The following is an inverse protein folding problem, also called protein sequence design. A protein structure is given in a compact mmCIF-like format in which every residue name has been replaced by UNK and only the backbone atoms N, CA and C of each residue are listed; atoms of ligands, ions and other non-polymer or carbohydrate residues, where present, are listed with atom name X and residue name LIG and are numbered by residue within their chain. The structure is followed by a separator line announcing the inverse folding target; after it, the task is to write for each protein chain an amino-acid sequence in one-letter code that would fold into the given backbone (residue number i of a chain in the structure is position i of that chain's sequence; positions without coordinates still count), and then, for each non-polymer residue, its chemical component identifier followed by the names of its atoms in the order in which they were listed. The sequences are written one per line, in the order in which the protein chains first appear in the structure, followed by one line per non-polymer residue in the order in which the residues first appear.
data_IF_182466585170
#
_entry.id   IF_182466585170
#
_cell.length_a   1.000
_cell.length_b   1.000
_cell.length_c   1.000
_cell.angle_alpha   90.00
_cell.angle_beta   90.00
_cell.angle_gamma   90.00
#
_symmetry.space_group_name_H-M   'P 1'
#
loop_
_entity.id
_entity.type
_entity.pdbx_description
1 polymer ?
#
# COMPACT_ATOMS: atom_id res chain seq x y z
N UNK A 1 10.36 28.84 -0.41
CA UNK A 1 9.21 28.68 0.64
C UNK A 1 8.65 27.52 1.30
N UNK A 2 9.66 26.54 1.83
CA UNK A 2 8.85 24.85 1.94
C UNK A 2 7.81 24.97 2.48
N UNK A 3 6.61 24.53 2.44
CA UNK A 3 5.40 24.43 3.36
C UNK A 3 5.74 23.03 3.73
N UNK A 4 6.44 23.29 4.97
CA UNK A 4 6.03 22.03 5.94
C UNK A 4 4.27 21.46 5.99
N UNK A 5 4.45 19.81 5.08
CA UNK A 5 3.16 19.90 5.49
C UNK A 5 2.53 19.28 6.69
N UNK A 6 1.82 20.19 7.69
CA UNK A 6 1.51 19.99 8.84
C UNK A 6 0.90 18.72 9.01
N UNK A 7 1.48 17.65 9.77
CA UNK A 7 1.40 16.39 10.52
C UNK A 7 -0.34 16.69 10.85
N UNK A 8 -1.37 16.53 10.42
CA UNK A 8 -3.03 16.46 10.67
C UNK A 8 -3.00 15.10 11.44
N UNK A 9 -3.90 15.74 12.70
CA UNK A 9 -3.95 14.43 13.54
C UNK A 9 -5.14 13.40 13.05
N UNK A 10 -5.41 12.28 13.43
CA UNK A 10 -5.73 10.91 13.12
C UNK A 10 -7.82 11.37 13.16
N UNK A 11 -8.01 11.84 11.50
CA UNK A 11 -9.46 12.32 11.40
C UNK A 11 -10.47 11.14 11.46
N UNK A 12 -9.84 9.91 11.58
CA UNK A 12 -10.81 9.03 11.87
C UNK A 12 -10.90 8.17 12.90
N UNK A 13 -12.24 7.85 13.55
CA UNK A 13 -12.44 7.23 14.96
C UNK A 13 -13.22 6.49 14.38
N UNK A 14 -12.74 4.77 15.14
CA UNK A 14 -14.08 3.72 14.56
C UNK A 14 -14.80 3.74 14.77
N UNK A 15 -15.12 4.22 15.86
CA UNK A 15 -16.72 4.64 17.16
C UNK A 15 -16.12 5.69 17.84
N UNK A 16 -16.97 6.26 18.31
CA UNK A 16 -17.12 7.58 19.38
C UNK A 16 -16.48 7.53 20.72
N UNK A 17 -16.50 5.60 20.68
CA UNK A 17 -16.19 5.39 22.03
C UNK A 17 -14.94 4.51 22.26
N UNK A 18 -14.38 4.77 20.76
CA UNK A 18 -13.41 4.01 20.72
C UNK A 18 -12.01 4.68 21.55
N UNK A 19 -11.17 4.54 22.47
CA UNK A 19 -10.38 4.63 23.14
C UNK A 19 -8.92 5.80 22.47
N UNK A 20 -8.81 7.15 22.80
CA UNK A 20 -7.54 7.66 21.76
C UNK A 20 -6.26 6.81 21.86
N UNK A 21 -5.83 6.50 20.41
CA UNK A 21 -4.69 5.99 20.62
C UNK A 21 -3.55 6.64 19.90
N UNK A 22 -2.18 6.27 20.34
CA UNK A 22 -1.37 6.80 20.53
C UNK A 22 -0.98 7.18 18.56
N UNK A 23 -0.83 8.57 18.32
CA UNK A 23 -0.54 9.42 16.72
C UNK A 23 0.41 8.07 16.11
N UNK A 24 0.59 7.46 14.94
CA UNK A 24 1.02 6.98 14.12
C UNK A 24 0.97 7.65 12.67
N UNK A 25 2.14 8.30 12.61
CA UNK A 25 2.32 8.69 10.94
C UNK A 25 2.35 7.97 9.82
N UNK A 26 2.62 6.60 10.31
CA UNK A 26 2.15 5.38 9.07
C UNK A 26 0.78 5.01 8.92
N UNK A 27 -0.01 4.96 10.48
CA UNK A 27 -1.11 4.61 10.24
C UNK A 27 -1.83 5.35 9.53
N UNK A 28 -1.63 7.07 10.21
CA UNK A 28 -2.61 8.10 9.39
C UNK A 28 -1.99 8.26 8.27
N UNK A 29 -1.05 7.42 7.69
CA UNK A 29 -0.77 7.64 5.81
C UNK A 29 -1.36 6.62 5.40
N UNK A 30 -1.38 5.04 6.01
CA UNK A 30 -2.45 3.86 5.86
C UNK A 30 -4.03 4.38 5.58
N UNK A 31 -4.37 4.88 6.47
CA UNK A 31 -6.34 5.38 6.52
C UNK A 31 -6.31 6.65 5.76
N UNK A 32 -5.30 7.11 5.39
CA UNK A 32 -5.61 8.38 4.72
C UNK A 32 -5.68 7.72 2.78
N UNK A 33 -4.57 6.26 2.53
CA UNK A 33 -4.76 5.51 1.79
C UNK A 33 -6.04 4.97 1.21
N UNK A 34 -6.69 4.55 3.04
CA UNK A 34 -7.64 3.36 2.50
C UNK A 34 -9.30 4.72 2.17
N UNK A 35 -8.93 5.93 2.85
CA UNK A 35 -9.88 6.67 2.85
C UNK A 35 -10.08 7.24 1.51
N UNK A 36 -9.17 7.50 0.54
CA UNK A 36 -9.36 8.04 -0.75
C UNK A 36 -8.88 6.99 -1.61
N UNK A 37 -9.10 5.92 -1.29
CA UNK A 37 -9.17 4.75 -2.07
C UNK A 37 -10.70 4.38 -2.74
N UNK A 38 -11.09 4.37 -3.97
CA UNK A 38 -12.58 3.86 -4.23
C UNK A 38 -13.63 4.22 -3.17
N UNK A 39 -13.35 5.83 -3.16
CA UNK A 39 -14.39 6.57 -2.27
C UNK A 39 -14.86 5.88 -0.76
N UNK A 40 -13.65 5.40 -0.16
CA UNK A 40 -13.44 4.87 1.05
C UNK A 40 -13.76 3.54 1.31
N UNK A 41 -14.72 3.07 0.41
CA UNK A 41 -15.06 1.79 0.87
C UNK A 41 -13.98 0.63 1.27
N UNK A 42 -12.69 0.79 1.68
CA UNK A 42 -12.38 -0.24 2.62
C UNK A 42 -11.81 0.58 4.02
N UNK A 43 -12.37 1.56 3.70
CA UNK A 43 -12.07 2.15 5.33
C UNK A 43 -12.49 1.45 6.64
N UNK A 44 -13.42 0.87 6.50
CA UNK A 44 -14.18 -0.39 7.62
C UNK A 44 -13.24 -1.63 7.92
N UNK A 45 -12.10 -1.58 6.96
CA UNK A 45 -11.78 -2.71 6.83
C UNK A 45 -10.85 -3.44 8.05
N UNK A 46 -10.42 -1.71 8.36
CA UNK A 46 -9.49 -1.78 9.61
C UNK A 46 -7.92 -1.94 8.60
N UNK A 47 -7.00 -0.67 8.70
CA UNK A 47 -5.48 -0.71 7.93
C UNK A 47 -4.66 -1.69 9.51
N UNK A 48 -4.03 -2.09 8.35
CA UNK A 48 -2.62 -3.09 9.19
C UNK A 48 -1.34 -2.67 8.61
N UNK A 49 -1.21 -2.86 7.23
CA UNK A 49 0.12 -2.01 7.25
C UNK A 49 0.15 -1.73 5.75
N UNK A 50 0.96 -0.91 5.10
CA UNK A 50 0.98 -0.62 3.67
C UNK A 50 2.71 -0.65 3.26
N UNK A 51 3.00 -1.21 1.92
CA UNK A 51 3.88 -0.81 1.42
C UNK A 51 4.41 -0.25 0.01
N UNK A 52 4.94 0.61 -0.04
CA UNK A 52 5.63 1.63 -1.31
C UNK A 52 6.10 0.86 -1.71
N UNK A 53 5.48 0.11 -3.66
CA UNK A 53 6.83 -0.39 -4.31
C UNK A 53 7.48 0.55 -5.41
N UNK A 54 8.85 0.12 -4.95
CA UNK A 54 9.53 1.41 -5.63
C UNK A 54 10.29 2.14 -6.89
N UNK A 55 9.33 1.10 -7.57
CA UNK A 55 9.23 1.37 -9.63
C UNK A 55 8.02 1.39 -10.02
N UNK A 56 7.07 1.50 -9.13
CA UNK A 56 5.75 1.59 -9.94
C UNK A 56 4.71 2.46 -9.35
N UNK A 57 4.73 3.65 -8.55
CA UNK A 57 3.68 4.22 -8.60
C UNK A 57 2.70 3.98 -7.66
N UNK A 58 3.09 2.66 -6.97
CA UNK A 58 1.71 2.39 -6.58
C UNK A 58 2.31 1.58 -5.05
N UNK A 59 1.16 1.03 -4.06
CA UNK A 59 1.24 0.89 -2.89
C UNK A 59 0.15 -0.56 -2.45
N UNK A 60 0.80 -1.26 -2.26
CA UNK A 60 0.75 -2.48 -1.38
C UNK A 60 -0.30 -2.18 -0.15
N UNK A 61 -1.50 -2.10 0.02
CA UNK A 61 -2.32 -1.95 1.35
C UNK A 61 -3.06 -3.23 1.84
N UNK A 62 -2.54 -3.20 3.11
CA UNK A 62 -3.09 -4.75 4.10
C UNK A 62 -4.24 -4.33 4.93
N UNK A 63 -5.16 -4.69 4.60
CA UNK A 63 -6.31 -4.51 5.43
C UNK A 63 -6.37 -6.04 6.52
N UNK A 64 -7.92 -5.62 7.01
CA UNK A 64 -7.90 -6.97 7.95
C UNK A 64 -8.50 -7.90 6.96
N UNK A 65 -9.16 -7.67 5.68
CA UNK A 65 -9.90 -8.12 5.06
C UNK A 65 -9.59 -8.26 3.42
N UNK A 66 -8.74 -7.73 3.54
CA UNK A 66 -8.61 -7.45 1.38
C UNK A 66 -6.75 -7.31 2.00
N UNK A 67 -6.21 -7.46 1.00
CA UNK A 67 -4.91 -6.78 0.06
C UNK A 67 -5.13 -5.77 -1.00
N UNK A 68 -4.75 -4.81 -1.28
CA UNK A 68 -5.04 -3.93 -2.36
C UNK A 68 -3.67 -3.50 -3.12
N UNK A 69 -3.87 -3.13 -4.36
CA UNK A 69 -2.55 -2.20 -4.79
C UNK A 69 -3.44 -1.29 -5.21
N UNK A 70 -3.18 -0.15 -4.53
CA UNK A 70 -3.38 1.14 -5.32
C UNK A 70 -2.56 2.21 -5.82
N UNK A 71 -2.24 2.76 -6.80
CA UNK A 71 -1.87 3.30 -8.13
C UNK A 71 -2.21 5.09 -7.45
N UNK A 72 -1.23 5.92 -7.95
CA UNK A 72 -1.69 7.44 -8.11
C UNK A 72 -2.47 7.45 -8.80
N UNK A 73 -4.06 7.87 -8.23
CA UNK A 73 -4.73 8.68 -9.03
C UNK A 73 -4.52 10.40 -9.86
N UNK A 74 -5.56 10.65 -10.42
CA UNK A 74 -5.93 12.20 -10.56
C UNK A 74 -6.49 13.01 -9.13
N UNK A 75 -6.02 13.89 -9.34
CA UNK A 75 -6.32 14.88 -8.45
C UNK A 75 -6.86 14.57 -6.95
N UNK A 76 -6.30 14.49 -6.02
CA UNK A 76 -5.84 14.10 -4.73
C UNK A 76 -6.34 12.24 -4.31
N UNK A 77 -7.01 11.38 -5.53
CA UNK A 77 -7.63 10.28 -5.20
C UNK A 77 -5.92 8.90 -5.63
N UNK A 78 -6.81 7.94 -5.00
CA UNK A 78 -5.76 6.88 -5.35
C UNK A 78 -6.74 6.15 -6.36
N UNK A 79 -6.40 5.19 -7.39
CA UNK A 79 -6.67 4.39 -8.40
C UNK A 79 -6.68 2.99 -7.61
N UNK A 80 -7.96 2.33 -7.28
CA UNK A 80 -7.44 0.94 -7.02
C UNK A 80 -7.00 0.02 -8.40
N UNK A 81 -6.36 -0.63 -7.87
CA UNK A 81 -6.21 -1.35 -9.78
C UNK A 81 -6.58 -2.67 -9.59
N UNK A 82 -6.00 -3.04 -8.27
CA UNK A 82 -6.64 -4.91 -8.51
C UNK A 82 -6.92 -4.87 -6.72
N UNK A 83 -7.83 -5.85 -6.28
CA UNK A 83 -8.02 -6.27 -5.08
C UNK A 83 -7.94 -7.39 -5.02
N UNK A 84 -7.70 -8.47 -3.39
CA UNK A 84 -8.04 -9.62 -3.51
C UNK A 84 -8.35 -9.46 -2.25
N UNK A 85 -9.78 -10.61 -1.21
CA UNK A 85 -9.88 -10.71 -0.14
C UNK A 85 -8.75 -12.05 0.35
N UNK A 86 -8.63 -11.55 2.03
CA UNK A 86 -7.55 -12.61 2.52
C UNK A 86 -8.25 -13.70 2.72
N UNK A 87 -9.39 -13.97 2.65
CA UNK A 87 -9.75 -15.59 2.60
C UNK A 87 -9.55 -16.15 1.18
N UNK A 88 -9.51 -15.51 0.00
CA UNK A 88 -9.20 -15.90 -1.04
C UNK A 88 -8.06 -16.78 -1.47
N UNK A 89 -6.82 -15.57 -0.61
CA UNK A 89 -5.66 -15.83 -0.91
C UNK A 89 -5.75 -17.43 -0.66
N UNK A 90 -4.38 -18.31 -1.75
CA UNK A 90 -4.14 -19.27 -1.45
C UNK A 90 -2.77 -19.62 -1.64
N UNK A 91 -1.61 -18.40 -2.28
CA UNK A 91 -0.46 -18.50 -1.97
C UNK A 91 0.01 -17.05 -2.08
N UNK A 92 1.33 -16.94 -1.28
CA UNK A 92 2.25 -15.38 -2.10
C UNK A 92 3.53 -15.85 -1.87
N UNK A 93 3.80 -16.07 -3.44
CA UNK A 93 5.65 -15.87 -3.76
C UNK A 93 6.15 -14.95 -4.01
N UNK A 94 7.46 -15.08 -3.35
CA UNK A 94 8.33 -14.28 -4.17
C UNK A 94 9.09 -14.59 -5.50
N UNK A 95 8.90 -13.94 -6.53
CA UNK A 95 9.43 -14.16 -8.02
C UNK A 95 10.54 -13.04 -7.85
N UNK A 96 12.12 -13.70 -7.69
CA UNK A 96 13.10 -13.07 -7.76
C UNK A 96 13.15 -12.13 -6.56
N UNK A 97 13.91 -10.91 -7.15
CA UNK A 97 14.15 -9.69 -6.07
C UNK A 97 13.04 -8.71 -5.83
N UNK A 98 12.59 -8.56 -7.03
CA UNK A 98 11.27 -7.38 -6.95
C UNK A 98 10.06 -8.10 -7.36
N UNK A 99 9.80 -9.21 -7.80
CA UNK A 99 8.27 -9.69 -8.21
C UNK A 99 7.74 -10.27 -6.70
N UNK A 100 6.52 -9.94 -6.34
CA UNK A 100 5.60 -10.65 -5.69
C UNK A 100 4.74 -10.96 -6.69
N UNK A 101 4.29 -12.40 -6.63
CA UNK A 101 2.62 -13.19 -7.16
C UNK A 101 2.03 -14.13 -5.86
N UNK A 102 0.91 -13.30 -6.35
CA UNK A 102 -0.41 -13.42 -5.14
C UNK A 102 -1.67 -14.41 -6.00
N UNK A 103 -1.77 -15.49 -5.88
CA UNK A 103 -2.52 -16.49 -6.17
C UNK A 103 -3.56 -16.43 -4.92
N UNK A 104 -5.16 -16.43 -6.08
CA UNK A 104 -6.26 -16.49 -5.56
C UNK A 104 -7.01 -17.63 -6.20
N UNK A 105 -8.25 -18.07 -5.30
CA UNK A 105 -9.72 -18.22 -5.94
C UNK A 105 -10.68 -17.96 -5.59
N UNK A 106 -11.27 -16.59 -6.24
CA UNK A 106 -12.17 -16.38 -5.71
C UNK A 106 -13.56 -17.08 -5.98
N UNK A 107 -14.58 -17.13 -5.29
CA UNK A 107 -15.27 -18.23 -4.92
C UNK A 107 -16.62 -17.95 -6.16
N UNK A 108 -16.46 -17.10 -7.08
CA UNK A 108 -17.62 -16.47 -8.04
C UNK A 108 -17.52 -16.58 -9.18
N UNK A 109 -15.84 -17.27 -9.83
CA UNK A 109 -15.30 -17.06 -10.82
C UNK A 109 -14.43 -18.52 -11.47
N UNK A 110 -15.48 -19.41 -11.60
CA UNK A 110 -14.72 -20.75 -11.50
C UNK A 110 -13.64 -21.52 -11.23
N UNK A 111 -13.50 -22.26 -11.65
CA UNK A 111 -11.55 -22.88 -11.35
C UNK A 111 -11.02 -21.75 -11.52
N UNK A 112 -11.01 -20.89 -11.74
CA UNK A 112 -9.70 -19.74 -12.15
C UNK A 112 -8.84 -19.07 -11.46
N UNK A 113 -7.73 -19.54 -12.00
CA UNK A 113 -6.65 -19.54 -11.06
C UNK A 113 -5.98 -17.71 -11.22
N UNK A 114 -6.53 -16.72 -10.60
CA UNK A 114 -6.05 -15.36 -10.48
C UNK A 114 -4.60 -15.23 -10.39
N UNK A 115 -3.96 -14.63 -10.99
CA UNK A 115 -2.40 -14.18 -10.37
C UNK A 115 -2.26 -12.53 -10.68
N UNK A 116 -1.84 -12.43 -9.68
CA UNK A 116 -1.95 -10.98 -9.35
C UNK A 116 -0.18 -10.32 -9.17
N UNK A 117 0.42 -9.90 -10.47
CA UNK A 117 1.66 -9.56 -10.36
C UNK A 117 2.22 -7.90 -9.63
N UNK A 118 3.12 -8.16 -8.61
CA UNK A 118 3.62 -6.76 -8.05
C UNK A 118 5.06 -6.70 -8.37
N UNK A 119 5.36 -5.92 -9.14
CA UNK A 119 6.86 -5.30 -9.68
C UNK A 119 7.35 -3.70 -8.81
N UNK A 120 7.81 -4.49 -7.37
CA UNK A 120 8.93 -3.30 -6.54
C UNK A 120 10.51 -3.60 -6.79
N UNK A 121 11.11 -2.58 -7.99
CA UNK A 121 12.36 -2.76 -8.29
C UNK A 121 13.19 -1.78 -7.35
N UNK A 122 14.59 -2.22 -6.55
CA UNK A 122 15.17 -1.70 -5.75
C UNK A 122 16.20 -0.90 -6.79
N UNK A 123 15.72 0.75 -6.19
CA UNK A 123 16.69 1.65 -6.47
C UNK A 123 18.18 1.43 -5.60
N UNK A 124 19.14 0.56 -6.57
CA UNK A 124 20.51 0.56 -5.70
C UNK A 124 21.18 2.27 -5.74
N UNK A 125 20.83 2.81 -4.90
CA UNK A 125 21.95 3.67 -4.52
C UNK A 125 23.76 3.69 -4.72
N UNK A 126 24.12 3.60 -5.81
CA UNK A 126 25.07 4.06 -6.48
C UNK A 126 25.83 5.45 -5.53
N UNK A 127 26.06 5.76 -4.23
CA UNK A 127 26.73 6.39 -3.88
C UNK A 127 27.95 6.82 -4.75
N UNK A 128 28.33 7.24 -5.55
CA UNK A 128 29.55 7.47 -6.11
C UNK A 128 30.84 8.42 -5.41
N UNK A 129 31.82 7.48 -4.99
CA UNK A 129 32.58 7.96 -3.91
C UNK A 129 33.46 8.72 -4.42
N UNK A 130 33.56 9.91 -3.98
CA UNK A 130 34.53 11.13 -3.77
C UNK A 130 36.11 10.54 -3.88
N UNK A 131 37.13 10.38 -4.72
CA UNK A 131 38.10 10.59 -4.73
C UNK A 131 38.83 11.81 -5.00
N UNK A 132 39.38 11.97 -4.08
CA UNK A 132 40.01 13.08 -3.96
C UNK A 132 41.40 13.02 -4.42
N UNK A 133 42.00 13.58 -5.44
CA UNK A 133 43.51 13.09 -6.24
C UNK A 133 44.23 14.66 -6.75
N UNK A 134 44.96 14.92 -5.69
CA UNK A 134 45.73 15.47 -5.28
C UNK A 134 46.62 16.32 -7.51
N UNK A 135 46.68 17.34 -7.62
CA UNK A 135 47.88 17.49 -8.88
C UNK A 135 47.83 18.91 -8.55
#
# INVERSE_FOLDING_TARGET
MHHERTTQPPRFFPTSDAPLRVYSRDVNVGEELLARTGLGAFRGEGYVRHVALPSARQTLVLTRRSLLCVGTGQAESYLLEWRVTLPDVVMVRRDGRTRVVVTSFPPIVGPDVLEYVVVGGARGARRGGRRGGSG
#
